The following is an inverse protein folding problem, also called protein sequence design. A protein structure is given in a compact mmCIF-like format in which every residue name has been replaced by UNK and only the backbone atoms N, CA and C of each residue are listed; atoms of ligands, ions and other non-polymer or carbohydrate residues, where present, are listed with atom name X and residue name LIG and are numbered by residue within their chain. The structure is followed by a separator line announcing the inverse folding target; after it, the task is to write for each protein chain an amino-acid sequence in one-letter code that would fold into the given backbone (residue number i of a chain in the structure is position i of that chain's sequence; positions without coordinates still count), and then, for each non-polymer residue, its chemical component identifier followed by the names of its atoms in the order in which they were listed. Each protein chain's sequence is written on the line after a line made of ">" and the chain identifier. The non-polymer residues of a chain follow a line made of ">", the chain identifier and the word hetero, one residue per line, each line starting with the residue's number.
data_IF_895710075505
#
_entry.id   IF_895710075505
#
_cell.length_a   1.000
_cell.length_b   1.000
_cell.length_c   1.000
_cell.angle_alpha   90.00
_cell.angle_beta   90.00
_cell.angle_gamma   90.00
#
_symmetry.space_group_name_H-M   'P 1'
#
loop_
_entity.id
_entity.type
_entity.pdbx_description
1 polymer ?
#
# COMPACT_ATOMS: atom_id res chain seq x y z
N UNK A 1 -46.62 -13.86 19.20
CA UNK A 1 -47.94 -13.84 19.02
C UNK A 1 -48.57 -13.96 20.64
N UNK A 2 -48.31 -14.86 21.20
CA UNK A 2 -48.74 -15.25 22.71
C UNK A 2 -48.90 -14.08 23.84
N UNK A 3 -47.84 -13.76 23.95
CA UNK A 3 -46.79 -12.69 25.02
C UNK A 3 -47.45 -10.92 24.37
N UNK A 4 -47.73 -10.72 23.12
CA UNK A 4 -48.28 -9.25 22.79
C UNK A 4 -49.52 -9.24 22.89
N UNK A 5 -50.55 -10.59 23.04
CA UNK A 5 -52.18 -10.60 22.72
C UNK A 5 -52.14 -10.52 24.53
N UNK A 6 -51.27 -11.49 25.31
CA UNK A 6 -51.98 -11.64 26.52
C UNK A 6 -51.32 -10.84 27.62
N UNK A 7 -49.98 -10.85 27.63
CA UNK A 7 -49.56 -10.06 28.32
C UNK A 7 -48.75 -8.47 27.81
N UNK A 8 -49.05 -8.09 26.51
CA UNK A 8 -48.79 -6.65 26.19
C UNK A 8 -47.23 -6.63 26.23
N UNK A 9 -46.42 -7.76 26.43
CA UNK A 9 -44.89 -7.52 26.31
C UNK A 9 -44.22 -8.05 25.10
N UNK A 10 -43.55 -7.13 24.43
CA UNK A 10 -42.41 -8.30 23.27
C UNK A 10 -41.81 -9.03 23.64
N UNK A 11 -41.26 -9.20 24.82
CA UNK A 11 -40.31 -10.29 25.76
C UNK A 11 -40.91 -11.07 26.22
N UNK A 12 -40.74 -12.66 26.09
CA UNK A 12 -41.19 -13.99 26.39
C UNK A 12 -40.04 -14.35 27.27
N UNK A 13 -40.62 -15.30 28.52
CA UNK A 13 -39.93 -16.07 29.29
C UNK A 13 -38.43 -16.32 28.91
N UNK A 14 -38.41 -17.08 27.40
CA UNK A 14 -37.16 -17.36 26.88
C UNK A 14 -36.54 -16.33 25.89
N UNK A 15 -35.38 -15.80 26.18
CA UNK A 15 -34.84 -14.31 25.39
C UNK A 15 -33.90 -15.44 25.37
N UNK A 16 -33.13 -14.80 23.74
CA UNK A 16 -32.28 -15.62 23.05
C UNK A 16 -31.46 -14.11 22.80
N UNK A 17 -29.96 -14.32 22.28
CA UNK A 17 -29.21 -12.99 22.04
C UNK A 17 -29.14 -13.44 20.76
N UNK A 18 -29.20 -12.63 19.42
CA UNK A 18 -28.74 -12.57 18.56
C UNK A 18 -27.82 -11.34 17.85
N UNK A 19 -26.68 -11.38 17.79
CA UNK A 19 -25.62 -10.60 17.52
C UNK A 19 -25.47 -10.46 15.85
N UNK A 20 -26.05 -8.72 15.94
CA UNK A 20 -25.71 -8.33 14.23
C UNK A 20 -24.41 -7.73 14.52
N UNK A 21 -23.73 -6.97 13.12
CA UNK A 21 -22.77 -6.35 13.01
C UNK A 21 -23.32 -5.01 12.87
N UNK A 22 -22.62 -3.51 13.22
CA UNK A 22 -23.25 -2.37 13.91
C UNK A 22 -24.02 -1.57 12.36
N UNK A 23 -23.93 -2.19 11.17
CA UNK A 23 -24.17 -2.11 9.90
C UNK A 23 -25.39 -2.73 9.58
N UNK A 24 -25.77 -3.70 9.97
CA UNK A 24 -27.21 -4.71 10.54
C UNK A 24 -27.51 -4.55 10.92
N UNK A 25 -27.37 -3.69 12.37
CA UNK A 25 -28.16 -2.86 13.45
C UNK A 25 -29.30 -1.58 13.27
N UNK A 26 -28.75 -0.58 11.98
CA UNK A 26 -29.22 0.26 11.85
C UNK A 26 -30.47 0.55 11.65
N UNK A 27 -31.35 1.08 12.36
CA UNK A 27 -32.95 1.31 12.23
C UNK A 27 -32.86 2.44 11.41
N UNK A 28 -34.35 2.20 10.61
CA UNK A 28 -34.71 3.60 9.66
C UNK A 28 -35.43 4.29 10.16
N UNK A 29 -35.30 5.15 10.55
CA UNK A 29 -36.52 6.29 11.42
C UNK A 29 -36.46 7.53 11.02
N UNK A 30 -35.53 8.11 10.20
CA UNK A 30 -35.22 9.19 9.35
C UNK A 30 -35.04 8.96 7.74
N UNK A 31 -35.22 10.37 7.33
CA UNK A 31 -34.35 10.06 5.92
C UNK A 31 -32.75 9.91 5.79
N UNK A 32 -32.34 10.83 7.28
CA UNK A 32 -30.68 10.52 7.78
C UNK A 32 -30.24 8.75 7.74
N UNK A 33 -30.90 8.47 8.05
CA UNK A 33 -31.02 7.02 8.64
C UNK A 33 -31.13 6.03 7.31
N UNK A 34 -31.90 6.92 6.25
CA UNK A 34 -32.33 6.03 4.94
C UNK A 34 -31.40 6.18 4.03
N UNK A 35 -30.44 7.36 3.92
CA UNK A 35 -29.33 7.67 3.10
C UNK A 35 -28.18 6.61 3.71
N UNK A 36 -28.32 7.05 5.16
CA UNK A 36 -26.76 6.05 5.67
C UNK A 36 -26.78 4.60 5.26
N UNK A 37 -28.41 4.03 5.89
CA UNK A 37 -28.39 2.66 5.41
C UNK A 37 -27.59 2.11 3.32
N UNK A 38 -28.44 3.62 2.98
CA UNK A 38 -28.29 3.55 1.30
C UNK A 38 -26.93 3.27 1.13
N UNK A 39 -26.16 4.36 1.55
CA UNK A 39 -24.60 4.17 1.35
C UNK A 39 -24.09 3.02 1.65
N UNK A 40 -24.01 2.52 2.83
CA UNK A 40 -23.87 1.43 3.37
C UNK A 40 -24.09 0.28 2.28
N UNK A 41 -25.44 -0.09 2.05
CA UNK A 41 -25.77 -1.16 0.81
C UNK A 41 -25.04 -0.83 -0.70
N UNK A 42 -24.63 0.11 -0.88
CA UNK A 42 -24.44 0.69 -1.72
C UNK A 42 -22.51 0.65 -2.48
N UNK A 43 -22.14 0.43 -0.73
CA UNK A 43 -20.29 -0.04 -0.83
C UNK A 43 -19.80 -1.34 -1.73
N UNK A 44 -18.79 -1.34 -2.37
CA UNK A 44 -18.40 -2.16 -2.84
C UNK A 44 -16.99 -2.87 -2.11
N UNK A 45 -17.48 -4.21 -1.94
CA UNK A 45 -16.33 -5.40 -1.30
C UNK A 45 -15.51 -5.48 -2.01
N UNK A 46 -14.02 -4.89 -2.05
CA UNK A 46 -12.68 -4.89 -2.34
C UNK A 46 -11.88 -5.71 -1.86
N UNK A 47 -10.72 -6.05 -2.40
CA UNK A 47 -10.06 -7.12 -1.95
C UNK A 47 -8.70 -6.25 -2.75
N UNK A 48 -7.85 -6.25 -2.03
CA UNK A 48 -6.12 -6.20 -2.54
C UNK A 48 -5.76 -7.28 -1.94
N UNK A 49 -4.83 -7.75 -3.08
CA UNK A 49 -3.62 -8.97 -3.05
C UNK A 49 -2.52 -7.90 -3.20
N UNK A 50 -1.10 -7.90 -2.56
CA UNK A 50 -0.34 -7.12 -2.33
C UNK A 50 1.32 -8.01 -1.67
N UNK A 51 2.26 -7.72 -2.50
CA UNK A 51 3.54 -8.32 -2.20
C UNK A 51 4.46 -7.42 -2.45
N UNK A 52 5.56 -7.12 -1.09
CA UNK A 52 6.69 -6.39 -0.66
C UNK A 52 7.94 -7.23 0.02
N UNK A 53 9.01 -6.91 -0.83
CA UNK A 53 10.54 -7.55 0.78
C UNK A 53 11.85 -7.08 -0.14
N UNK A 54 12.14 -7.06 0.32
CA UNK A 54 13.77 -6.60 -0.15
C UNK A 54 14.42 -6.79 -1.25
N UNK A 55 13.59 -7.75 -2.44
CA UNK A 55 14.01 -7.73 -3.89
C UNK A 55 13.18 -7.46 -4.52
N UNK A 56 11.88 -7.42 -4.26
CA UNK A 56 10.41 -7.02 -4.69
C UNK A 56 10.64 -5.10 -4.66
N UNK A 57 11.07 -4.74 -3.82
CA UNK A 57 10.89 -3.74 -2.89
C UNK A 57 9.18 -3.32 -1.97
N UNK A 58 9.49 -2.25 -1.50
CA UNK A 58 8.63 -1.52 -1.20
C UNK A 58 7.19 -0.94 -1.10
N UNK A 59 7.51 -0.46 -2.79
CA UNK A 59 6.27 0.50 -3.69
C UNK A 59 5.10 -0.19 -3.50
N UNK A 60 5.00 -1.43 -3.77
CA UNK A 60 3.35 -1.97 -3.96
C UNK A 60 2.70 -2.10 -2.59
N UNK A 61 3.41 -2.01 -1.33
CA UNK A 61 2.96 -2.14 0.00
C UNK A 61 2.51 -0.53 0.68
N UNK A 62 3.31 0.16 0.26
CA UNK A 62 3.03 1.84 0.84
C UNK A 62 2.30 1.95 -0.13
N UNK A 63 1.81 2.24 -1.92
CA UNK A 63 0.96 1.97 -2.31
C UNK A 63 -0.52 1.31 -2.37
N UNK A 64 -0.43 0.07 -1.52
CA UNK A 64 -1.37 -0.68 -1.70
C UNK A 64 -2.58 -0.19 0.06
N UNK A 65 -1.73 0.72 0.73
CA UNK A 65 -1.93 0.89 1.91
C UNK A 65 -1.90 2.70 1.79
N UNK A 66 -1.98 3.28 0.96
CA UNK A 66 -2.84 4.41 0.97
C UNK A 66 -3.85 4.81 -0.26
N UNK A 67 -3.61 3.76 -1.15
CA UNK A 67 -4.93 3.20 -1.92
C UNK A 67 -6.01 2.48 -1.16
N UNK A 68 -5.64 2.15 0.18
CA UNK A 68 -7.18 1.62 0.91
C UNK A 68 -7.30 2.38 1.84
N UNK A 69 -6.37 3.53 2.60
CA UNK A 69 -6.96 4.76 3.03
C UNK A 69 -8.16 5.20 2.19
N UNK A 70 -8.30 5.18 1.17
CA UNK A 70 -9.38 6.23 0.10
C UNK A 70 -10.47 5.35 0.09
N UNK A 71 -10.44 4.39 0.10
CA UNK A 71 -12.02 3.21 0.46
C UNK A 71 -12.81 3.73 1.55
N UNK A 72 -13.92 4.14 1.57
CA UNK A 72 -14.62 4.03 2.53
C UNK A 72 -15.19 2.81 3.22
N UNK A 73 -15.61 1.51 2.67
CA UNK A 73 -15.17 0.51 2.40
C UNK A 73 -13.92 0.17 3.05
N UNK A 74 -13.37 -0.52 4.19
CA UNK A 74 -12.10 -1.22 4.52
C UNK A 74 -11.80 -2.40 3.48
N UNK A 75 -10.94 -2.13 2.68
CA UNK A 75 -10.90 -3.68 1.70
C UNK A 75 -10.14 -4.81 2.60
N UNK A 76 -10.15 -6.21 2.05
CA UNK A 76 -9.49 -7.31 2.17
C UNK A 76 -7.94 -7.45 2.03
N UNK A 77 -6.98 -6.72 3.09
CA UNK A 77 -5.78 -7.05 2.50
C UNK A 77 -5.32 -8.26 2.48
N UNK A 78 -4.84 -8.92 1.62
CA UNK A 78 -3.98 -9.90 1.54
C UNK A 78 -2.85 -10.20 0.90
N UNK A 79 -1.83 -11.03 1.81
CA UNK A 79 -0.38 -11.35 1.63
C UNK A 79 0.21 -12.40 1.50
N UNK A 80 1.29 -12.89 1.07
CA UNK A 80 1.72 -13.84 0.47
C UNK A 80 2.90 -13.84 1.47
N UNK A 81 2.53 -14.95 2.81
CA UNK A 81 3.40 -15.25 3.89
C UNK A 81 4.83 -15.91 3.67
N UNK A 82 5.12 -16.58 2.20
CA UNK A 82 6.19 -16.44 2.04
C UNK A 82 7.14 -16.05 1.20
N UNK A 83 6.66 -14.68 0.69
CA UNK A 83 7.41 -13.55 0.34
C UNK A 83 7.75 -12.33 1.29
N UNK A 84 6.24 -12.26 1.75
CA UNK A 84 6.07 -10.87 2.20
C UNK A 84 6.13 -11.09 4.10
N UNK A 85 6.58 -10.44 4.61
CA UNK A 85 6.30 -10.72 6.21
C UNK A 85 5.47 -9.49 6.71
N UNK A 86 4.50 -10.02 7.77
CA UNK A 86 3.70 -8.41 8.11
C UNK A 86 4.25 -7.86 8.92
N UNK A 87 5.65 -7.78 9.06
CA UNK A 87 6.50 -6.35 9.39
C UNK A 87 6.78 -5.22 8.47
N UNK A 88 6.66 -5.84 7.58
CA UNK A 88 6.94 -4.52 6.20
C UNK A 88 5.78 -3.39 6.37
N UNK A 89 4.03 -4.16 6.22
CA UNK A 89 3.18 -3.00 6.43
C UNK A 89 2.98 -2.47 7.85
N UNK A 90 4.01 -2.12 8.84
CA UNK A 90 4.22 -1.51 9.44
C UNK A 90 2.60 -1.70 10.94
N UNK A 91 2.20 -0.51 11.26
CA UNK A 91 1.18 -0.44 11.97
C UNK A 91 0.21 0.55 10.64
N UNK A 92 -0.98 -0.48 10.46
CA UNK A 92 -2.22 -0.28 9.83
C UNK A 92 -3.44 -0.74 10.72
N UNK A 93 -4.61 0.23 10.29
CA UNK A 93 -5.63 -0.01 10.83
C UNK A 93 -6.70 -1.30 9.64
N UNK A 94 -5.87 -1.77 8.72
CA UNK A 94 -6.52 -2.62 7.91
C UNK A 94 -6.49 -4.11 8.10
N UNK A 95 -7.45 -4.70 8.04
CA UNK A 95 -7.28 -6.62 8.38
C UNK A 95 -6.20 -6.99 7.37
N UNK A 96 -4.78 -7.24 7.52
CA UNK A 96 -4.51 -8.23 7.14
C UNK A 96 -4.25 -9.60 6.61
N UNK A 97 -4.54 -10.50 5.88
CA UNK A 97 -4.74 -11.66 5.53
C UNK A 97 -3.48 -12.45 4.93
N UNK A 98 -3.08 -13.31 5.82
CA UNK A 98 -2.01 -13.92 5.38
C UNK A 98 -2.34 -14.93 4.88
N UNK A 99 -1.69 -15.60 3.44
CA UNK A 99 -1.96 -16.93 2.76
C UNK A 99 -0.60 -17.41 2.28
N UNK A 100 -0.71 -18.27 1.70
CA UNK A 100 0.07 -19.48 1.98
C UNK A 100 0.24 -19.80 -0.16
N UNK A 101 0.86 -18.43 -0.87
CA UNK A 101 0.57 -18.60 -1.88
C UNK A 101 -0.75 -18.33 -2.97
N UNK A 102 -0.84 -18.39 -4.18
CA UNK A 102 -1.87 -18.31 -4.85
C UNK A 102 -2.80 -19.41 -4.77
N UNK A 103 -2.75 -20.71 -4.77
CA UNK A 103 -3.51 -21.44 -4.28
C UNK A 103 -5.16 -21.36 -3.28
N UNK A 104 -4.12 -20.77 -2.13
CA UNK A 104 -4.48 -20.22 -1.23
C UNK A 104 -5.73 -19.00 -1.19
N UNK A 105 -4.84 -17.91 -1.83
CA UNK A 105 -5.43 -17.10 -1.97
C UNK A 105 -7.09 -17.07 -3.12
N UNK A 106 -7.28 -18.02 -3.81
CA UNK A 106 -8.02 -18.80 -4.74
C UNK A 106 -8.77 -19.45 -4.03
N UNK A 107 -9.15 -20.22 -3.19
CA UNK A 107 -9.67 -20.90 -2.22
C UNK A 107 -10.55 -19.82 -1.11
N UNK A 108 -9.99 -18.85 -0.80
CA UNK A 108 -10.16 -17.87 -0.09
C UNK A 108 -11.27 -16.64 -0.63
N UNK A 109 -11.32 -16.33 -1.63
CA UNK A 109 -11.08 -15.33 -2.13
C UNK A 109 -12.80 -15.76 -3.04
N UNK A 110 -12.62 -17.00 -3.44
CA UNK A 110 -13.99 -17.99 -3.82
C UNK A 110 -14.94 -17.43 -3.07
N UNK A 111 -14.76 -17.47 -1.84
CA UNK A 111 -15.86 -17.53 -0.67
C UNK A 111 -16.43 -16.61 -0.49
N UNK A 112 -15.38 -15.10 -0.67
CA UNK A 112 -16.12 -13.85 -0.18
C UNK A 112 -16.44 -13.29 -1.81
N UNK A 113 -17.47 -12.86 -1.52
CA UNK A 113 -17.90 -12.41 -3.29
C UNK A 113 -17.33 -10.80 -2.92
N UNK A 114 -16.09 -10.30 -3.82
CA UNK A 114 -16.06 -9.23 -3.92
C UNK A 114 -16.45 -8.47 -5.26
N UNK A 115 -16.72 -7.28 -5.29
CA UNK A 115 -16.73 -6.26 -6.60
C UNK A 115 -15.80 -6.11 -7.15
N UNK A 116 -14.76 -5.63 -6.79
CA UNK A 116 -13.42 -5.71 -6.84
C UNK A 116 -11.93 -6.15 -6.67
N UNK A 117 -11.45 -6.52 -7.30
CA UNK A 117 -10.55 -7.56 -6.98
C UNK A 117 -8.59 -6.66 -7.67
N UNK A 118 -8.22 -6.19 -6.20
CA UNK A 118 -6.83 -5.54 -6.53
C UNK A 118 -5.88 -6.06 -6.80
N UNK A 119 -4.92 -6.40 -7.89
CA UNK A 119 -3.40 -6.87 -7.71
C UNK A 119 -2.62 -6.14 -7.44
N UNK A 120 -1.52 -5.98 -7.05
CA UNK A 120 -0.55 -5.02 -6.68
C UNK A 120 0.87 -5.88 -6.27
N UNK A 121 1.12 -6.54 -6.57
CA UNK A 121 2.51 -7.25 -7.68
C UNK A 121 3.14 -6.92 -8.32
N UNK A 122 4.28 -7.70 -8.87
CA UNK A 122 5.41 -7.55 -9.50
C UNK A 122 5.11 -7.40 -11.09
N UNK A 123 4.62 -8.61 -11.09
CA UNK A 123 3.91 -9.44 -12.39
C UNK A 123 2.78 -10.19 -12.25
N UNK A 124 1.64 -10.35 -13.20
CA UNK A 124 1.23 -11.33 -12.83
C UNK A 124 1.00 -12.17 -14.32
N UNK A 125 1.19 -13.82 -14.44
CA UNK A 125 0.86 -14.41 -15.32
C UNK A 125 -0.63 -14.41 -16.09
N UNK A 126 -0.58 -14.96 -17.07
CA UNK A 126 -1.94 -15.70 -17.52
C UNK A 126 -2.21 -16.56 -17.26
N UNK A 127 -1.88 -17.90 -16.67
CA UNK A 127 -2.65 -18.63 -16.08
C UNK A 127 -2.97 -17.98 -14.14
N UNK A 128 -2.44 -17.36 -13.66
CA UNK A 128 -2.91 -16.78 -12.57
C UNK A 128 -4.37 -15.98 -12.73
N UNK A 129 -4.30 -15.16 -13.72
CA UNK A 129 -5.53 -14.58 -14.20
C UNK A 129 -6.73 -14.99 -14.97
N UNK A 130 -6.70 -16.13 -15.28
CA UNK A 130 -7.80 -17.32 -15.93
C UNK A 130 -8.07 -17.70 -14.88
N UNK A 131 -7.78 -18.64 -13.64
CA UNK A 131 -7.77 -18.83 -12.51
C UNK A 131 -8.75 -17.88 -11.23
N UNK A 132 -8.01 -16.68 -11.29
CA UNK A 132 -8.70 -15.70 -10.62
C UNK A 132 -10.22 -15.22 -11.85
N UNK A 133 -10.69 -15.07 -12.59
CA UNK A 133 -12.03 -15.23 -13.31
C UNK A 133 -12.43 -16.04 -13.29
N UNK A 134 -12.13 -17.47 -13.24
CA UNK A 134 -12.94 -19.04 -12.83
C UNK A 134 -12.93 -18.75 -11.41
N UNK A 135 -12.65 -18.32 -10.59
CA UNK A 135 -13.30 -18.57 -9.14
C UNK A 135 -13.80 -17.05 -8.67
N UNK A 136 -14.17 -16.07 -9.59
CA UNK A 136 -14.37 -14.31 -9.31
C UNK A 136 -15.00 -13.74 -10.29
N UNK A 137 -16.06 -14.97 -11.44
CA UNK A 137 -16.76 -14.34 -12.35
C UNK A 137 -17.31 -13.27 -12.67
N UNK A 138 -17.57 -12.86 -11.87
CA UNK A 138 -18.91 -11.34 -11.39
C UNK A 138 -17.38 -9.99 -11.17
N UNK A 139 -16.87 -10.11 -10.56
CA UNK A 139 -15.87 -9.71 -9.70
C UNK A 139 -14.88 -8.70 -10.50
N UNK A 140 -14.43 -7.39 -10.55
CA UNK A 140 -13.51 -6.57 -11.18
C UNK A 140 -12.11 -6.71 -11.39
N UNK A 141 -11.63 -7.38 -12.04
CA UNK A 141 -10.29 -7.22 -11.40
C UNK A 141 -9.15 -5.86 -11.97
N UNK A 142 -8.54 -5.34 -11.01
CA UNK A 142 -7.06 -4.50 -11.24
C UNK A 142 -6.26 -4.73 -11.13
N UNK A 143 -5.52 -4.50 -11.99
CA UNK A 143 -3.71 -4.49 -11.68
C UNK A 143 -3.34 -3.31 -11.41
N UNK A 144 -1.97 -2.92 -10.97
CA UNK A 144 -0.89 -2.22 -10.84
C UNK A 144 0.05 -2.14 -10.96
N UNK A 145 0.84 -1.14 -11.88
CA UNK A 145 2.05 -1.51 -12.36
C UNK A 145 2.65 -2.90 -12.83
N UNK A 146 1.26 -3.42 -13.61
CA UNK A 146 1.31 -4.99 -14.27
C UNK A 146 2.23 -4.64 -15.62
N UNK A 147 3.02 -5.14 -15.48
CA UNK A 147 4.33 -5.71 -17.58
C UNK A 147 4.23 -7.11 -17.75
N UNK A 148 3.36 -8.33 -16.73
CA UNK A 148 3.29 -9.32 -17.01
C UNK A 148 2.38 -9.81 -18.07
N UNK A 149 1.84 -11.11 -18.69
CA UNK A 149 0.97 -11.51 -19.87
C UNK A 149 -0.40 -11.40 -19.39
N UNK A 150 -0.29 -11.62 -17.89
CA UNK A 150 -1.87 -11.49 -16.75
C UNK A 150 -2.38 -10.16 -17.34
N UNK A 151 -1.71 -9.58 -17.47
CA UNK A 151 -2.27 -7.64 -17.66
C UNK A 151 -3.47 -7.62 -18.78
N UNK A 152 -3.03 -8.31 -19.77
CA UNK A 152 -3.98 -8.19 -20.79
C UNK A 152 -5.17 -9.12 -20.22
N UNK A 153 -5.71 -9.90 -19.15
CA UNK A 153 -6.46 -10.59 -18.61
C UNK A 153 -7.62 -9.64 -17.69
N UNK A 154 -6.85 -8.58 -17.35
CA UNK A 154 -7.40 -8.05 -16.52
C UNK A 154 -8.68 -6.84 -16.83
N UNK A 155 -9.50 -6.41 -16.00
CA UNK A 155 -10.21 -5.43 -16.36
C UNK A 155 -10.18 -3.94 -16.49
N UNK A 156 -8.44 -3.57 -16.11
CA UNK A 156 -8.05 -2.18 -15.69
C UNK A 156 -6.67 -2.70 -15.24
N UNK A 157 -5.58 -2.52 -15.82
CA UNK A 157 -4.41 -2.23 -15.47
C UNK A 157 -3.95 -0.39 -15.25
N UNK A 158 -3.42 -0.10 -13.75
CA UNK A 158 -2.78 1.17 -13.90
C UNK A 158 -1.44 1.08 -13.78
N UNK A 159 -0.71 2.08 -14.74
CA UNK A 159 0.75 2.11 -14.96
C UNK A 159 1.12 3.19 -15.19
N UNK A 160 1.25 4.14 -13.97
CA UNK A 160 1.95 5.42 -13.54
C UNK A 160 3.26 5.76 -13.95
N UNK A 161 4.31 4.16 -13.48
CA UNK A 161 5.33 4.33 -13.39
C UNK A 161 6.27 4.03 -14.83
N UNK A 162 5.27 3.16 -15.59
CA UNK A 162 5.56 2.59 -17.00
C UNK A 162 4.55 3.36 -18.26
N UNK A 163 5.42 3.23 -19.26
CA UNK A 163 4.86 4.19 -20.16
C UNK A 163 4.44 3.59 -21.33
N UNK A 164 4.52 2.10 -21.09
CA UNK A 164 4.07 1.04 -22.53
C UNK A 164 2.40 0.75 -22.25
N UNK A 165 1.84 1.18 -23.13
CA UNK A 165 0.40 0.42 -23.06
C UNK A 165 0.36 -0.45 -24.11
N UNK A 166 0.11 -1.78 -23.89
CA UNK A 166 -0.07 -2.69 -24.67
C UNK A 166 -1.59 -3.37 -25.19
N UNK A 167 -2.48 -2.50 -24.17
CA UNK A 167 -3.70 -2.81 -24.87
C UNK A 167 -4.52 -1.85 -24.25
N UNK A 168 -5.96 -1.68 -24.48
CA UNK A 168 -6.82 -0.79 -24.61
C UNK A 168 -7.58 -0.38 -22.77
N UNK A 169 -6.67 -1.58 -22.32
CA UNK A 169 -7.32 -1.79 -20.54
C UNK A 169 -6.16 -0.96 -19.41
N UNK A 170 -5.27 -0.46 -20.66
CA UNK A 170 -3.89 -0.01 -19.63
C UNK A 170 -4.26 1.61 -19.97
N UNK A 171 -4.01 1.77 -18.89
CA UNK A 171 -4.01 3.53 -18.14
C UNK A 171 -2.94 4.17 -17.36
N UNK A 172 -2.26 4.44 -18.60
CA UNK A 172 -0.67 5.40 -18.23
C UNK A 172 -0.83 6.61 -17.58
N UNK A 173 0.67 7.10 -17.38
CA UNK A 173 0.99 8.35 -16.76
C UNK A 173 1.15 8.73 -15.47
N UNK A 174 1.50 10.15 -15.34
CA UNK A 174 1.74 10.63 -14.24
C UNK A 174 0.59 10.60 -12.96
N UNK A 175 -0.16 11.10 -13.83
CA UNK A 175 -2.10 11.45 -13.26
C UNK A 175 -2.44 10.28 -12.38
N UNK A 176 -1.86 9.24 -12.95
CA UNK A 176 -2.24 7.78 -12.15
C UNK A 176 -1.41 7.37 -10.90
N UNK A 177 -0.17 8.37 -10.81
CA UNK A 177 -0.04 7.87 -9.59
C UNK A 177 -0.26 8.13 -8.14
N UNK A 178 -0.44 7.18 -7.21
CA UNK A 178 -0.89 6.91 -5.82
C UNK A 178 0.41 7.97 -4.98
N UNK A 179 0.10 9.24 -4.81
CA UNK A 179 1.13 10.05 -3.56
C UNK A 179 0.48 9.58 -2.11
N UNK A 180 1.78 9.51 -1.77
CA UNK A 180 1.45 9.65 0.22
C UNK A 180 0.43 11.02 0.38
N UNK A 181 -0.67 11.09 0.96
CA UNK A 181 -1.37 12.20 1.26
C UNK A 181 -0.64 13.00 2.37
N UNK A 182 0.76 12.88 2.55
CA UNK A 182 1.51 13.48 3.85
C UNK A 182 2.28 15.05 2.44
N UNK A 183 2.31 14.17 1.30
CA UNK A 183 2.81 15.30 0.71
C UNK A 183 2.36 16.43 -0.25
N UNK A 184 0.76 16.26 0.54
CA UNK A 184 0.34 17.59 -0.12
C UNK A 184 -0.26 18.81 1.36
N UNK A 185 0.66 18.21 2.14
CA UNK A 185 0.83 19.00 3.34
C UNK A 185 1.93 20.07 3.30
N UNK A 186 2.83 19.85 2.31
CA UNK A 186 3.97 20.28 2.34
C UNK A 186 3.30 21.49 0.81
N UNK A 187 3.76 22.72 1.27
CA UNK A 187 3.87 23.61 0.11
C UNK A 187 5.21 23.41 -1.10
N UNK A 188 5.91 23.84 -2.14
CA UNK A 188 6.88 23.58 -3.07
C UNK A 188 8.06 24.19 -2.45
N UNK A 189 9.06 23.39 -1.91
CA UNK A 189 9.96 24.40 -2.26
C UNK A 189 10.98 25.51 -2.96
N UNK A 190 11.47 26.19 -2.83
CA UNK A 190 12.33 27.21 -3.94
C UNK A 190 14.27 26.15 -3.46
N UNK A 191 14.00 25.89 -4.38
CA UNK A 191 15.94 25.29 -5.00
C UNK A 191 16.87 26.30 -4.64
N UNK A 192 17.19 25.98 -3.97
CA UNK A 192 18.47 27.11 -3.35
C UNK A 192 19.55 26.56 -4.73
N UNK A 193 20.20 27.85 -5.20
CA UNK A 193 21.19 28.65 -6.59
C UNK A 193 22.48 27.17 -5.89
N UNK A 194 22.76 26.61 -4.62
CA UNK A 194 23.90 26.52 -4.33
C UNK A 194 23.68 25.41 -3.53
N UNK A 195 24.05 23.99 -4.33
CA UNK A 195 23.69 22.59 -3.76
C UNK A 195 24.60 22.78 -2.57
N UNK A 196 23.90 22.52 -1.29
CA UNK A 196 24.26 22.10 0.54
C UNK A 196 24.34 20.96 1.02
N UNK A 197 22.65 20.49 0.87
CA UNK A 197 22.04 19.48 1.19
C UNK A 197 21.73 18.62 0.21
N UNK A 198 21.89 17.52 0.45
CA UNK A 198 21.74 16.16 -0.53
C UNK A 198 21.30 14.89 0.25
N UNK A 199 19.85 14.57 -0.21
CA UNK A 199 19.12 13.27 0.04
C UNK A 199 19.77 12.46 -0.50
N UNK A 200 20.13 10.65 0.14
CA UNK A 200 20.33 9.69 -0.22
C UNK A 200 19.32 8.38 -0.01
N UNK A 201 18.64 8.48 -1.06
CA UNK A 201 17.37 7.28 -0.89
C UNK A 201 17.16 6.38 -2.12
N UNK A 202 17.18 5.47 -1.83
CA UNK A 202 17.16 4.44 -2.62
C UNK A 202 15.42 3.35 -1.89
N UNK A 203 14.37 4.09 -1.98
CA UNK A 203 13.49 3.35 -1.30
C UNK A 203 13.22 2.45 -0.24
N UNK A 204 12.36 1.61 -0.13
CA UNK A 204 11.89 0.90 1.27
C UNK A 204 13.33 -0.33 1.46
N UNK A 205 13.96 -1.00 1.01
CA UNK A 205 14.50 -1.82 0.91
C UNK A 205 15.87 -1.30 0.26
N UNK A 206 16.45 -0.99 -0.61
CA UNK A 206 17.98 -0.73 -1.20
C UNK A 206 18.66 -2.41 -1.90
N UNK A 207 18.18 -2.62 -2.30
CA UNK A 207 18.52 -4.56 -2.48
C UNK A 207 20.03 -4.23 -2.92
N UNK A 208 20.72 -3.62 -3.66
CA UNK A 208 21.75 -2.81 -4.36
C UNK A 208 22.46 -2.28 -3.92
N UNK A 209 22.21 -1.81 -2.45
CA UNK A 209 23.34 -1.26 -1.35
C UNK A 209 23.60 -0.37 -2.11
N UNK A 210 23.03 0.82 -2.56
CA UNK A 210 23.64 1.79 -2.65
C UNK A 210 23.95 2.73 -2.13
N UNK A 211 23.16 3.06 -1.13
CA UNK A 211 22.95 3.73 0.25
C UNK A 211 24.81 3.12 0.62
N UNK A 212 24.83 2.40 0.78
CA UNK A 212 26.64 2.28 1.47
C UNK A 212 27.64 2.38 0.40
N UNK A 213 27.90 2.21 -0.88
CA UNK A 213 28.48 2.55 -1.87
C UNK A 213 28.74 4.03 -1.96
N UNK A 214 27.79 4.71 -2.01
CA UNK A 214 27.64 5.91 -2.36
C UNK A 214 28.80 6.76 -0.91
N UNK A 215 28.04 6.34 0.36
CA UNK A 215 28.73 6.53 1.73
C UNK A 215 29.90 6.23 1.37
N UNK A 216 30.68 4.55 0.80
CA UNK A 216 31.77 4.87 0.86
C UNK A 216 32.67 5.63 0.17
N UNK A 217 32.50 6.18 -0.98
CA UNK A 217 32.81 6.80 -1.95
C UNK A 217 32.80 8.55 -1.21
N UNK A 218 32.08 8.74 -0.60
CA UNK A 218 32.15 9.98 0.19
C UNK A 218 32.97 10.40 1.53
N UNK A 219 33.18 9.02 2.23
CA UNK A 219 33.81 8.55 3.15
C UNK A 219 35.44 8.46 2.47
N UNK A 220 35.85 8.04 1.63
CA UNK A 220 37.14 8.27 1.08
C UNK A 220 37.71 9.58 0.38
N UNK A 221 36.76 10.37 0.46
CA UNK A 221 37.09 11.65 -0.36
C UNK A 221 36.14 12.17 0.31
N UNK A 222 36.43 12.74 2.15
CA UNK A 222 36.38 13.86 3.00
C UNK A 222 36.62 14.98 2.41
N UNK A 223 37.74 15.32 1.91
CA UNK A 223 38.08 17.05 1.23
C UNK A 223 37.07 17.40 0.38
N UNK A 224 36.85 16.31 -0.44
CA UNK A 224 35.98 17.04 -1.88
C UNK A 224 34.40 16.91 -1.66
N UNK A 225 34.09 16.03 -0.52
CA UNK A 225 32.69 16.16 -0.17
C UNK A 225 31.67 17.20 1.04
N UNK A 226 32.96 17.15 2.06
CA UNK A 226 32.64 17.49 3.39
C UNK A 226 31.99 18.90 3.76
N UNK A 227 32.21 19.74 2.23
CA UNK A 227 31.15 20.95 1.86
C UNK A 227 29.75 20.74 1.59
N UNK A 228 29.07 19.50 1.76
CA UNK A 228 27.56 18.82 1.97
C UNK A 228 27.43 18.26 2.73
N UNK A 229 26.31 18.64 3.31
CA UNK A 229 25.63 17.77 4.01
C UNK A 229 24.82 16.19 3.61
N UNK A 230 25.05 14.77 3.81
CA UNK A 230 24.57 14.11 3.42
C UNK A 230 22.79 13.73 4.52
N UNK A 231 21.81 13.52 4.08
CA UNK A 231 20.70 13.01 4.62
C UNK A 231 20.30 11.46 4.16
N UNK A 232 20.67 10.99 4.52
CA UNK A 232 20.17 9.65 3.95
C UNK A 232 19.29 8.94 4.66
N UNK A 233 18.46 8.85 4.09
CA UNK A 233 17.17 7.84 4.43
C UNK A 233 16.99 6.32 3.69
N UNK A 234 17.22 5.21 5.15
CA UNK A 234 17.30 3.86 5.12
C UNK A 234 15.63 3.64 5.19
N UNK A 235 15.16 2.72 4.55
CA UNK A 235 13.88 2.02 4.36
C UNK A 235 13.61 0.75 5.83
N UNK A 236 12.88 0.73 6.10
CA UNK A 236 12.21 -0.47 6.84
C UNK A 236 12.57 -1.69 6.09
N UNK A 237 13.24 -2.18 5.02
CA UNK A 237 12.87 -2.79 5.14
C UNK A 237 14.55 -3.45 4.45
N UNK A 238 15.22 -2.50 4.49
CA UNK A 238 16.65 -2.18 4.89
C UNK A 238 17.85 -3.26 5.60
N UNK A 239 18.19 -4.08 4.79
CA UNK A 239 19.55 -5.14 5.68
C UNK A 239 20.46 -4.42 6.07
N UNK A 240 21.17 -5.07 7.25
CA UNK A 240 22.84 -4.75 7.30
C UNK A 240 23.07 -3.20 7.82
N UNK A 241 21.45 -2.69 8.31
CA UNK A 241 21.97 -0.63 9.02
C UNK A 241 23.02 -0.76 9.80
N UNK A 242 23.46 -1.90 10.98
CA UNK A 242 24.22 -1.93 11.24
C UNK A 242 25.89 -0.59 10.54
N UNK A 243 26.26 -1.60 9.85
CA UNK A 243 27.59 -1.45 8.87
C UNK A 243 27.24 -0.06 8.21
N UNK A 244 26.00 0.28 8.12
CA UNK A 244 25.73 1.61 7.47
C UNK A 244 25.82 2.75 8.15
N UNK A 245 25.27 2.91 9.58
CA UNK A 245 25.10 3.45 10.71
C UNK A 245 26.76 3.98 11.12
N UNK A 246 27.55 3.12 11.03
CA UNK A 246 29.35 3.72 11.34
C UNK A 246 29.64 5.01 10.59
N UNK A 247 28.78 5.23 9.30
CA UNK A 247 29.20 6.50 8.93
C UNK A 247 29.08 7.71 9.55
N UNK A 248 28.07 7.35 10.77
CA UNK A 248 27.51 8.67 11.38
C UNK A 248 28.74 9.18 11.94
N UNK A 249 29.62 8.83 12.22
CA UNK A 249 31.24 8.92 13.12
C UNK A 249 31.80 10.74 11.77
N UNK A 250 31.01 10.77 10.66
CA UNK A 250 30.95 12.01 9.89
C UNK A 250 30.19 12.86 10.23
N UNK A 251 30.58 14.11 10.47
CA UNK A 251 29.95 15.15 11.09
C UNK A 251 28.67 15.53 9.95
N UNK A 252 29.02 15.55 9.05
CA UNK A 252 27.99 15.98 7.64
C UNK A 252 27.83 14.72 6.58
N UNK A 253 27.14 14.10 7.94
CA UNK A 253 26.52 12.61 6.99
C UNK A 253 25.31 12.18 8.51
N UNK A 254 23.91 12.27 8.11
CA UNK A 254 22.74 11.93 9.07
C UNK A 254 21.93 11.10 8.15
N UNK A 255 22.22 9.94 9.10
CA UNK A 255 21.01 8.28 8.93
C UNK A 255 20.24 8.42 9.55
N UNK A 256 19.36 8.23 8.68
CA UNK A 256 17.81 8.28 9.19
C UNK A 256 17.23 6.88 8.85
N UNK A 257 16.05 6.23 9.47
CA UNK A 257 15.87 4.89 9.47
C UNK A 257 14.25 4.97 9.52
N UNK A 258 13.63 4.27 8.82
CA UNK A 258 12.51 4.37 8.57
C UNK A 258 11.58 5.40 8.89
N UNK A 259 11.97 6.78 8.14
CA UNK A 259 10.86 7.74 8.59
C UNK A 259 9.56 7.83 7.90
N UNK A 260 8.83 8.07 8.77
CA UNK A 260 7.27 8.40 8.67
C UNK A 260 7.03 9.59 7.59
N UNK A 261 7.70 11.02 7.77
CA UNK A 261 7.75 12.37 7.34
C UNK A 261 8.80 12.13 6.07
N UNK A 262 8.89 12.03 5.39
CA UNK A 262 9.73 12.16 3.96
C UNK A 262 9.81 13.41 3.30
N UNK A 263 8.24 14.40 3.22
CA UNK A 263 8.48 15.39 2.59
C UNK A 263 9.15 16.05 3.84
N UNK A 264 9.24 16.39 4.80
CA UNK A 264 9.68 17.06 5.95
C UNK A 264 11.32 16.81 5.53
N UNK A 265 12.28 15.59 5.02
CA UNK A 265 13.46 15.64 4.75
C UNK A 265 13.79 16.12 3.19
N UNK A 266 12.72 16.02 2.64
CA UNK A 266 13.14 16.43 0.78
C UNK A 266 12.79 17.58 1.39
N UNK A 267 12.10 18.38 2.12
CA UNK A 267 12.18 19.80 1.88
C UNK A 267 13.22 21.01 2.28
N UNK A 268 14.36 20.26 3.29
CA UNK A 268 15.80 20.54 3.69
C UNK A 268 16.48 20.26 2.65
N UNK A 269 16.93 19.77 1.07
CA UNK A 269 17.39 18.91 0.35
C UNK A 269 17.45 19.89 -0.59
N UNK A 270 18.26 20.11 -1.79
CA UNK A 270 18.43 20.82 -2.52
C UNK A 270 18.65 20.38 -3.86
N UNK A 271 18.91 18.48 -3.68
CA UNK A 271 19.39 18.07 -4.54
C UNK A 271 18.81 16.40 -4.12
N UNK A 272 18.22 15.20 -4.60
CA UNK A 272 18.36 14.12 -4.33
C UNK A 272 19.10 13.06 -5.42
N UNK A 273 20.00 11.85 -4.56
CA UNK A 273 20.58 10.76 -5.23
C UNK A 273 19.40 9.73 -5.26
N UNK A 274 18.96 8.86 -5.86
CA UNK A 274 17.83 8.47 -5.65
C UNK A 274 18.04 6.96 -7.31
N UNK A 275 17.36 5.99 -6.53
CA UNK A 275 17.07 4.78 -8.21
C UNK A 275 15.81 5.43 -8.35
N UNK A 276 15.55 5.06 -9.97
CA UNK A 276 14.28 5.16 -10.51
C UNK A 276 13.24 3.89 -10.08
#
# INVERSE_FOLDING_TARGET
>A
KKNVTTELTRIGEKVDLFEVSKEEAITIDTFQDLALASFILSQKKIAIYVNGNNQIGMGHIYRSLELADEFYCKPDMYFDITQTSRCVFGETNHELIPVKGVSELLEVVKKKKYDVFINDVLSTSSQYMLQLKENMPETKIVNFEDCGEGSYLADLVINALYQDAHASNVKIGEKYYIAPKMFMLYEPITIRTVVKDVLITFGGADPQNYSEKILEIIANDIERYGKYNFHVVLGRAKKNIEEILKFNRFANIDIMYDIHDMPAVMSRCDIAITSR
#
